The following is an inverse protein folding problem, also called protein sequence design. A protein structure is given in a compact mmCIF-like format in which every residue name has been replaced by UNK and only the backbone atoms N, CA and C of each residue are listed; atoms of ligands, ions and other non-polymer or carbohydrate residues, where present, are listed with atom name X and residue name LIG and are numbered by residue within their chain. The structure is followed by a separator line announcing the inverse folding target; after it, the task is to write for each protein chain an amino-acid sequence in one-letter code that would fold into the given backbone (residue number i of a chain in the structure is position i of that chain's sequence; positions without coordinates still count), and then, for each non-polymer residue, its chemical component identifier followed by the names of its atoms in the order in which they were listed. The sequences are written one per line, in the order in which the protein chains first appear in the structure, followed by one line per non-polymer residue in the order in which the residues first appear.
data_IF_491232425319
#
_entry.id   IF_491232425319
#
_cell.length_a   1.000
_cell.length_b   1.000
_cell.length_c   1.000
_cell.angle_alpha   90.00
_cell.angle_beta   90.00
_cell.angle_gamma   90.00
#
_symmetry.space_group_name_H-M   'P 1'
#
loop_
_entity.id
_entity.type
_entity.pdbx_description
1 polymer ?
#
# COMPACT_ATOMS: atom_id res chain seq x y z
N UNK A 1 21.94 -7.63 10.72
CA UNK A 1 20.55 -6.86 10.20
C UNK A 1 19.42 -7.59 9.39
N UNK A 2 18.16 -7.98 10.31
CA UNK A 2 17.46 -8.94 9.64
C UNK A 2 16.74 -9.23 7.92
N UNK A 3 16.42 -9.99 7.31
CA UNK A 3 16.06 -10.42 5.98
C UNK A 3 15.28 -9.01 5.50
N UNK A 4 14.12 -8.77 6.42
CA UNK A 4 13.20 -7.66 6.13
C UNK A 4 13.67 -6.42 6.04
N UNK A 5 14.51 -6.11 7.01
CA UNK A 5 15.07 -4.78 6.97
C UNK A 5 16.09 -4.74 5.91
N UNK A 6 17.12 -5.43 5.29
CA UNK A 6 17.56 -5.18 4.05
C UNK A 6 16.55 -5.09 3.01
N UNK A 7 15.70 -5.48 2.85
CA UNK A 7 14.22 -5.53 1.55
C UNK A 7 14.18 -4.40 1.42
N UNK A 8 13.27 -4.08 3.05
CA UNK A 8 12.98 -2.42 3.00
C UNK A 8 13.94 -1.14 2.61
N UNK A 9 15.16 -1.34 3.37
CA UNK A 9 16.33 0.00 2.97
C UNK A 9 16.45 -0.38 1.09
N UNK A 10 16.55 -1.43 0.89
CA UNK A 10 16.49 -1.97 -0.58
C UNK A 10 15.30 -0.99 -1.55
N UNK A 11 14.13 -1.40 -1.35
CA UNK A 11 13.12 -0.63 -1.84
C UNK A 11 13.35 0.94 -1.38
N UNK A 12 13.64 1.37 -0.03
CA UNK A 12 13.23 2.50 0.09
C UNK A 12 14.70 3.58 -0.90
N UNK A 13 15.85 2.68 -0.96
CA UNK A 13 16.84 3.32 -1.90
C UNK A 13 16.50 3.43 -3.29
N UNK A 14 16.05 2.43 -3.81
CA UNK A 14 15.23 2.12 -5.44
C UNK A 14 14.07 2.91 -5.42
N UNK A 15 13.01 3.41 -4.43
CA UNK A 15 12.48 4.55 -4.64
C UNK A 15 12.65 6.02 -4.77
N UNK A 16 13.74 6.33 -3.88
CA UNK A 16 14.42 7.62 -3.96
C UNK A 16 15.20 7.73 -4.96
N UNK A 17 15.82 7.00 -5.34
CA UNK A 17 16.53 7.20 -7.36
C UNK A 17 15.52 7.22 -7.94
N UNK A 18 14.29 7.33 -8.00
CA UNK A 18 13.05 7.56 -9.01
C UNK A 18 12.29 9.14 -8.21
N UNK A 19 13.14 9.99 -7.42
CA UNK A 19 12.70 11.11 -6.97
C UNK A 19 11.84 10.81 -6.14
N UNK A 20 11.70 9.98 -5.55
CA UNK A 20 10.35 9.92 -4.50
C UNK A 20 10.86 10.46 -2.75
N UNK A 21 10.56 11.35 -2.47
CA UNK A 21 10.75 11.57 -0.62
C UNK A 21 9.62 10.57 -0.12
N UNK A 22 10.49 10.18 1.16
CA UNK A 22 10.05 9.47 2.30
C UNK A 22 9.93 10.33 3.46
N UNK A 23 9.01 10.20 4.17
CA UNK A 23 8.60 11.06 5.52
C UNK A 23 7.70 9.79 6.40
N UNK A 24 8.06 10.67 7.69
CA UNK A 24 7.22 10.09 8.45
C UNK A 24 6.90 11.41 9.84
N UNK A 25 5.95 12.16 9.92
CA UNK A 25 5.35 13.24 10.77
C UNK A 25 4.13 12.75 11.41
N UNK A 26 3.93 12.86 12.76
CA UNK A 26 2.77 12.68 13.29
C UNK A 26 2.08 14.48 13.24
N UNK A 27 2.08 15.47 13.15
CA UNK A 27 1.52 16.04 13.12
C UNK A 27 0.72 15.84 11.88
N UNK A 28 1.54 15.60 10.63
CA UNK A 28 0.85 14.94 9.56
C UNK A 28 -0.75 14.64 9.49
N UNK A 29 -0.74 13.40 9.92
CA UNK A 29 -1.15 12.06 10.75
C UNK A 29 -2.50 12.71 11.16
N UNK A 30 -1.63 13.72 12.43
CA UNK A 30 -2.84 13.92 12.89
C UNK A 30 -3.66 15.28 12.05
N UNK A 31 -3.71 15.93 11.58
CA UNK A 31 -3.93 16.48 10.31
C UNK A 31 -5.19 16.36 9.57
N UNK A 32 -4.70 14.89 8.85
CA UNK A 32 -5.16 14.39 7.73
C UNK A 32 -6.29 13.31 8.73
N UNK A 33 -6.28 13.16 9.88
CA UNK A 33 -7.20 12.31 10.34
C UNK A 33 -8.31 13.24 10.97
N UNK A 34 -8.14 14.71 10.90
CA UNK A 34 -9.39 15.45 11.25
C UNK A 34 -9.72 15.60 9.58
N UNK A 35 -9.00 15.97 9.24
CA UNK A 35 -9.85 16.44 7.73
C UNK A 35 -10.51 15.10 7.01
N UNK A 36 -10.25 13.46 6.92
CA UNK A 36 -10.53 12.94 6.56
C UNK A 36 -11.71 11.71 7.33
N UNK A 37 -11.60 11.98 8.76
CA UNK A 37 -12.45 11.34 9.72
C UNK A 37 -11.68 10.03 10.13
N UNK A 38 -10.62 9.80 9.75
CA UNK A 38 -9.84 8.71 10.57
C UNK A 38 -8.43 8.34 9.95
N UNK A 39 -7.84 7.22 10.66
CA UNK A 39 -6.05 7.76 10.62
C UNK A 39 -6.24 6.72 9.51
N UNK A 40 -5.02 7.02 8.78
CA UNK A 40 -4.54 6.65 7.78
C UNK A 40 -3.15 6.30 8.28
N UNK A 41 -2.58 5.30 7.43
CA UNK A 41 -1.25 4.37 8.11
C UNK A 41 -0.45 4.75 6.89
N UNK A 42 -0.38 5.10 6.05
CA UNK A 42 0.40 5.61 5.13
C UNK A 42 -0.35 6.92 3.73
N UNK A 43 0.11 7.71 3.35
CA UNK A 43 -0.60 8.76 2.18
C UNK A 43 0.68 9.26 1.03
N UNK A 44 -0.03 8.45 -0.09
CA UNK A 44 0.83 9.62 -1.28
C UNK A 44 0.32 10.75 -1.12
N UNK A 45 1.47 11.89 -0.94
CA UNK A 45 0.92 13.40 -1.18
C UNK A 45 1.86 14.08 -2.26
N UNK A 46 1.03 13.88 -3.38
CA UNK A 46 1.63 14.77 -4.65
C UNK A 46 2.49 16.02 -4.69
N UNK A 47 3.50 16.09 -5.52
CA UNK A 47 3.88 15.28 -6.40
C UNK A 47 4.61 13.94 -6.40
N UNK A 48 5.41 13.69 -5.32
CA UNK A 48 6.21 13.27 -5.21
C UNK A 48 6.78 12.85 -3.55
N UNK A 49 5.73 12.85 -2.55
CA UNK A 49 6.07 12.37 -0.88
C UNK A 49 5.38 11.47 -0.98
N UNK A 50 5.62 10.43 -0.18
CA UNK A 50 5.57 8.95 0.51
C UNK A 50 5.53 9.46 2.42
N UNK A 51 4.23 9.84 2.86
CA UNK A 51 4.25 9.88 4.11
C UNK A 51 3.65 8.25 4.96
N UNK A 52 5.12 7.74 5.91
CA UNK A 52 4.27 6.87 6.58
C UNK A 52 4.37 6.87 8.13
N UNK A 53 3.60 6.65 9.07
CA UNK A 53 2.69 7.05 10.38
C UNK A 53 4.17 6.13 11.07
N UNK A 54 4.09 7.20 12.09
CA UNK A 54 5.55 6.97 12.62
C UNK A 54 5.41 5.59 13.87
N UNK A 55 4.33 5.45 14.36
CA UNK A 55 3.60 4.59 15.30
C UNK A 55 3.85 3.06 14.68
N UNK A 56 3.86 2.99 13.42
CA UNK A 56 4.03 1.62 12.95
C UNK A 56 5.86 1.35 12.73
N UNK A 57 6.37 0.25 13.58
CA UNK A 57 7.40 0.18 14.01
C UNK A 57 8.07 -1.58 13.29
N UNK A 58 7.01 -2.27 13.11
CA UNK A 58 7.07 -3.36 11.88
C UNK A 58 7.89 -3.35 10.87
N UNK A 59 8.90 -3.66 10.72
CA UNK A 59 9.17 -3.23 9.27
C UNK A 59 9.04 -3.49 8.12
N UNK A 60 7.97 -4.88 7.98
CA UNK A 60 7.26 -5.85 6.85
C UNK A 60 6.08 -4.98 6.67
N UNK A 61 5.13 -4.32 7.77
CA UNK A 61 4.08 -3.47 7.67
C UNK A 61 4.36 -2.13 6.77
N UNK A 62 5.52 -1.51 7.13
CA UNK A 62 6.26 -0.09 6.77
C UNK A 62 6.93 -0.67 4.82
N UNK A 63 6.87 -1.74 4.73
CA UNK A 63 7.48 -2.08 3.67
C UNK A 63 6.03 -1.90 2.81
N UNK A 64 5.41 -2.66 3.21
CA UNK A 64 3.90 -2.89 2.32
C UNK A 64 3.54 -1.63 2.22
N UNK A 65 3.20 -0.64 2.91
CA UNK A 65 2.74 1.00 3.29
C UNK A 65 3.44 1.58 1.66
N UNK A 66 4.76 1.51 1.88
CA UNK A 66 6.05 1.92 1.17
C UNK A 66 5.82 1.80 -0.35
N UNK A 67 5.32 0.07 -0.80
CA UNK A 67 5.12 0.14 -1.61
C UNK A 67 3.56 0.25 -2.21
N UNK A 68 2.71 0.13 -1.19
CA UNK A 68 1.39 0.75 -1.94
C UNK A 68 1.47 2.11 -2.21
N UNK A 69 1.71 2.70 -1.63
CA UNK A 69 1.74 4.33 -1.90
C UNK A 69 2.93 4.91 -2.81
N UNK A 70 3.89 3.95 -3.47
CA UNK A 70 4.33 4.17 -4.58
C UNK A 70 3.40 3.67 -5.44
N UNK A 71 2.61 2.56 -5.58
CA UNK A 71 1.63 2.68 -6.52
C UNK A 71 0.61 3.73 -6.89
N UNK A 72 0.35 4.10 -5.86
CA UNK A 72 -0.87 5.82 -6.00
C UNK A 72 0.37 6.86 -6.67
N UNK A 73 1.22 6.45 -6.33
CA UNK A 73 2.66 7.61 -7.27
C UNK A 73 2.73 7.43 -8.62
N UNK A 74 3.25 6.07 -8.63
CA UNK A 74 2.99 5.36 -10.50
C UNK A 74 1.76 6.00 -10.93
N UNK A 75 0.37 5.91 -10.37
CA UNK A 75 -0.99 6.14 -10.76
C UNK A 75 -0.85 7.57 -10.52
N UNK A 76 -0.54 8.06 -11.36
CA UNK A 76 -0.10 10.07 -11.46
C UNK A 76 -1.66 9.94 -12.52
N UNK A 77 -2.29 9.58 -12.83
CA UNK A 77 -3.69 9.45 -13.46
C UNK A 77 -4.68 10.06 -12.47
N UNK A 78 -5.19 10.89 -12.41
CA UNK A 78 -6.38 11.08 -11.53
C UNK A 78 -7.48 10.30 -11.96
N UNK A 79 -8.43 9.98 -11.15
CA UNK A 79 -9.00 8.65 -11.29
C UNK A 79 -9.81 8.41 -10.05
N UNK A 80 -11.21 7.70 -10.49
CA UNK A 80 -12.32 7.75 -9.06
C UNK A 80 -11.44 6.74 -8.17
N UNK A 81 -11.67 6.56 -6.67
CA UNK A 81 -10.66 6.47 -5.96
C UNK A 81 -10.96 4.68 -5.76
N UNK A 82 -11.83 4.17 -6.44
CA UNK A 82 -12.14 2.83 -6.58
C UNK A 82 -10.20 2.50 -7.60
N UNK A 83 -10.70 3.33 -8.25
CA UNK A 83 -9.18 2.66 -9.34
C UNK A 83 -7.93 2.79 -9.08
N UNK A 84 -7.98 4.16 -8.16
CA UNK A 84 -6.85 4.31 -7.62
C UNK A 84 -6.15 3.13 -6.61
N UNK A 85 -6.97 2.68 -5.87
CA UNK A 85 -6.82 1.79 -4.88
C UNK A 85 -6.59 0.19 -5.44
N UNK A 86 -7.17 0.24 -6.67
CA UNK A 86 -7.51 -1.27 -7.01
C UNK A 86 -5.65 -1.33 -7.90
N UNK A 87 -5.49 0.08 -8.19
CA UNK A 87 -4.10 -0.04 -8.94
C UNK A 87 -2.69 0.17 -8.22
N UNK A 88 -3.48 0.94 -7.24
CA UNK A 88 -2.13 0.92 -6.27
C UNK A 88 -1.29 -0.67 -5.68
N UNK A 89 -2.64 -1.39 -5.36
CA UNK A 89 -2.75 -2.64 -4.72
C UNK A 89 -2.47 -4.13 -5.34
N UNK A 90 -2.88 -3.93 -7.17
CA UNK A 90 -2.27 -4.30 -7.94
C UNK A 90 -0.84 -4.35 -7.81
N UNK A 91 -0.18 -2.79 -7.97
CA UNK A 91 0.91 -2.89 -7.87
C UNK A 91 1.66 -3.00 -6.55
N UNK A 92 1.47 -3.50 -5.65
CA UNK A 92 2.08 -3.78 -4.38
C UNK A 92 2.17 -5.56 -4.64
N UNK A 93 1.15 -6.39 -4.98
CA UNK A 93 1.31 -7.25 -5.66
C UNK A 93 2.00 -8.23 -6.40
N UNK A 94 2.08 -7.26 -7.70
CA UNK A 94 3.21 -7.51 -8.62
C UNK A 94 4.70 -6.97 -7.97
N UNK A 95 5.21 -6.12 -7.49
CA UNK A 95 6.18 -6.23 -6.50
C UNK A 95 6.13 -7.28 -5.53
N UNK A 96 5.39 -8.13 -4.67
CA UNK A 96 5.38 -9.16 -3.72
C UNK A 96 5.75 -10.15 -4.87
N UNK A 97 5.39 -10.67 -5.80
CA UNK A 97 6.03 -11.39 -6.57
C UNK A 97 7.21 -11.35 -7.27
N UNK A 98 7.47 -10.28 -7.67
CA UNK A 98 8.64 -10.09 -7.73
C UNK A 98 9.97 -10.29 -6.81
N UNK A 99 9.55 -9.63 -5.59
CA UNK A 99 10.87 -9.47 -4.52
C UNK A 99 10.29 -11.03 -3.82
N UNK A 100 9.56 -12.09 -4.56
CA UNK A 100 9.62 -13.40 -3.71
C UNK A 100 9.14 -13.12 -1.88
N UNK A 101 8.41 -12.46 -1.89
CA UNK A 101 8.24 -12.14 -0.59
C UNK A 101 7.71 -12.91 0.38
N UNK A 102 6.95 -14.27 0.91
CA UNK A 102 6.42 -14.55 1.51
C UNK A 102 6.08 -13.99 2.48
N UNK A 103 6.28 -13.04 3.62
CA UNK A 103 5.61 -12.30 4.59
C UNK A 103 5.03 -11.08 4.29
N UNK A 104 5.32 -10.47 2.95
CA UNK A 104 4.48 -9.32 2.13
C UNK A 104 3.35 -10.34 1.34
N UNK A 105 3.39 -11.36 0.64
CA UNK A 105 2.34 -11.91 0.23
C UNK A 105 1.11 -12.17 1.13
N UNK A 106 1.55 -12.91 2.37
CA UNK A 106 0.59 -12.95 3.41
C UNK A 106 -0.28 -11.95 3.91
N UNK A 107 0.88 -10.72 4.40
CA UNK A 107 -0.28 -9.14 4.28
C UNK A 107 -0.79 -8.59 3.35
N UNK A 108 -0.60 -9.05 2.39
CA UNK A 108 -1.76 -8.63 1.14
C UNK A 108 -2.84 -9.47 1.17
N UNK A 109 -2.64 -10.79 1.42
CA UNK A 109 -3.87 -11.91 1.57
C UNK A 109 -4.51 -11.26 2.28
N UNK A 110 -4.29 -10.84 3.90
CA UNK A 110 -4.81 -10.39 5.30
C UNK A 110 -5.59 -9.46 4.74
N UNK A 111 -4.90 -8.21 4.17
CA UNK A 111 -5.49 -7.10 3.88
C UNK A 111 -6.57 -7.03 2.91
N UNK A 112 -6.46 -8.06 2.04
CA UNK A 112 -7.42 -7.99 0.99
C UNK A 112 -8.81 -8.64 1.59
N UNK A 113 -8.60 -10.10 2.23
CA UNK A 113 -9.37 -10.21 3.59
C UNK A 113 -10.26 -9.33 3.62
N UNK A 114 -9.54 -8.48 4.81
CA UNK A 114 -10.32 -7.61 5.41
C UNK A 114 -11.05 -6.95 4.25
N UNK A 115 -10.59 -6.43 3.35
CA UNK A 115 -10.96 -5.14 2.64
C UNK A 115 -12.74 -6.06 1.72
N UNK A 116 -13.04 -7.36 1.70
CA UNK A 116 -14.03 -8.10 0.99
C UNK A 116 -14.81 -8.35 2.35
N UNK A 117 -14.80 -7.93 3.60
CA UNK A 117 -15.52 -8.10 4.59
C UNK A 117 -16.15 -6.31 4.74
N UNK A 118 -15.71 -5.21 3.68
CA UNK A 118 -16.19 -3.71 4.18
C UNK A 118 -17.41 -4.01 2.79
N UNK A 119 -17.82 -4.66 2.48
CA UNK A 119 -18.94 -4.71 0.94
C UNK A 119 -20.10 -3.83 1.53
N UNK A 120 -20.80 -3.99 2.88
CA UNK A 120 -21.92 -2.83 3.75
C UNK A 120 -21.31 -1.82 3.92
N UNK A 121 -19.86 -1.59 4.49
CA UNK A 121 -19.70 -0.72 4.74
C UNK A 121 -19.62 1.29 3.98
N UNK A 122 -20.38 2.13 4.74
CA UNK A 122 -20.64 2.45 3.04
C UNK A 122 -19.45 3.83 2.97
N UNK A 123 -18.59 3.85 4.00
CA UNK A 123 -17.78 4.81 3.73
C UNK A 123 -16.19 3.95 3.27
N UNK A 124 -16.26 2.71 3.19
CA UNK A 124 -15.16 1.95 2.68
C UNK A 124 -15.33 0.84 1.65
N UNK A 125 -16.75 1.00 0.93
CA UNK A 125 -17.33 0.59 -0.29
C UNK A 125 -16.57 0.50 -1.51
N UNK A 126 -15.59 1.32 -1.26
CA UNK A 126 -14.49 1.77 -2.07
C UNK A 126 -13.43 0.43 -2.26
N UNK A 127 -13.13 -0.09 -1.09
CA UNK A 127 -11.78 -1.14 -1.06
C UNK A 127 -12.42 -2.41 -1.32
N UNK A 128 -13.89 -2.30 -0.86
CA UNK A 128 -14.76 -3.97 -1.37
C UNK A 128 -14.59 -4.14 -3.05
N UNK A 129 -14.76 -2.99 -3.42
CA UNK A 129 -14.72 -3.21 -4.88
C UNK A 129 -13.28 -2.81 -5.44
N UNK A 130 -12.26 -2.12 -4.84
CA UNK A 130 -11.52 -2.45 -5.42
C UNK A 130 -10.62 -4.41 -4.77
N UNK A 131 -10.69 -4.95 -4.29
CA UNK A 131 -10.49 -6.29 -3.86
C UNK A 131 -11.32 -7.31 -4.00
N UNK A 132 -12.54 -6.98 -4.64
CA UNK A 132 -13.32 -7.86 -5.33
C UNK A 132 -13.10 -7.89 -7.26
N UNK A 133 -12.04 -7.19 -7.23
CA UNK A 133 -11.87 -6.87 -9.08
C UNK A 133 -10.32 -7.27 -8.54
N UNK A 134 -9.76 -6.90 -7.99
CA UNK A 134 -8.33 -7.96 -7.44
C UNK A 134 -8.43 -9.30 -7.69
N UNK A 135 -9.33 -9.86 -6.76
CA UNK A 135 -9.34 -11.62 -6.97
C UNK A 135 -9.23 -12.37 -8.06
N UNK A 136 -10.01 -11.33 -8.91
CA UNK A 136 -10.64 -12.04 -10.39
C UNK A 136 -9.35 -12.30 -11.29
N UNK A 137 -8.18 -11.51 -10.80
CA UNK A 137 -6.76 -11.34 -11.93
C UNK A 137 -5.98 -12.28 -12.11
N UNK A 138 -5.40 -12.75 -12.87
CA UNK A 138 -4.18 -13.56 -13.18
C UNK A 138 -3.11 -13.37 -12.00
N UNK A 139 -3.26 -12.00 -12.02
CA UNK A 139 -1.89 -11.23 -10.95
C UNK A 139 -2.06 -12.40 -9.31
N UNK A 140 -3.38 -12.31 -8.87
CA UNK A 140 -3.70 -12.62 -7.87
C UNK A 140 -3.58 -14.48 -7.54
N UNK A 141 -3.93 -14.75 -8.56
CA UNK A 141 -3.77 -16.43 -8.34
C UNK A 141 -2.24 -16.80 -8.43
N UNK A 142 -1.27 -16.44 -9.39
CA UNK A 142 -0.04 -16.02 -9.03
C UNK A 142 0.26 -15.77 -7.89
N UNK A 143 0.16 -14.92 -6.92
CA UNK A 143 0.20 -14.23 -5.63
C UNK A 143 -0.51 -15.66 -4.96
N UNK A 144 -1.14 -16.00 -4.80
CA UNK A 144 -1.90 -17.20 -3.88
C UNK A 144 -0.57 -18.47 -4.11
N UNK A 145 0.06 -18.70 -5.07
CA UNK A 145 0.73 -19.74 -5.51
C UNK A 145 2.31 -19.67 -4.68
N UNK A 146 2.53 -18.55 -4.47
CA UNK A 146 3.98 -18.14 -3.89
C UNK A 146 3.80 -18.05 -2.44
#
# INVERSE_FOLDING_TARGET
MSPIRKLYQSELRRIRKQGIKVSSSRGFFNTMCKVRGYPGSGYYEPPNIIHIQPSIKTISYRLRILLHEEGHWRDNKGGHQFLREFRAEKYLIQRAIELNNKLLTRQIVDIIAHWLELKNHKDFHVYYCAASKLVKTKLWDKLCQN
#
